data_IF_410066589308
#
_entry.id   IF_410066589308
#
_cell.length_a   1.000
_cell.length_b   1.000
_cell.length_c   1.000
_cell.angle_alpha   90.00
_cell.angle_beta   90.00
_cell.angle_gamma   90.00
#
_symmetry.space_group_name_H-M   'P 1'
#
loop_
_entity.id
_entity.type
_entity.pdbx_description
1 polymer ?
#
# COMPACT_ATOMS: atom_id res chain seq x y z
N UNK A 1 8.52 19.33 -14.04
CA UNK A 1 8.34 19.04 -12.80
C UNK A 1 7.17 18.37 -12.43
N UNK A 2 7.13 16.76 -12.32
CA UNK A 2 5.44 15.68 -12.03
C UNK A 2 6.09 15.54 -10.66
N UNK A 3 4.85 15.90 -10.43
CA UNK A 3 4.83 15.47 -8.95
C UNK A 3 4.52 13.54 -8.75
N UNK A 4 5.35 13.62 -7.86
CA UNK A 4 5.54 12.32 -7.69
C UNK A 4 4.21 10.87 -7.51
N UNK A 5 4.21 10.12 -8.26
CA UNK A 5 3.45 9.18 -8.73
C UNK A 5 3.95 8.07 -7.63
N UNK A 6 3.55 7.54 -6.29
CA UNK A 6 4.40 7.12 -5.58
C UNK A 6 3.39 6.75 -4.33
N UNK A 7 3.50 5.34 -3.90
CA UNK A 7 2.80 5.22 -2.70
C UNK A 7 3.75 6.13 -1.39
N UNK A 8 2.92 6.14 -0.75
CA UNK A 8 3.36 7.15 0.92
C UNK A 8 2.84 6.27 2.00
N UNK A 9 3.76 6.37 3.25
CA UNK A 9 2.84 5.65 4.05
C UNK A 9 3.37 6.23 6.01
N UNK A 10 3.10 6.65 6.64
CA UNK A 10 3.07 7.14 7.72
C UNK A 10 2.42 6.78 8.88
N UNK A 11 3.79 6.85 9.84
CA UNK A 11 3.40 6.36 11.43
C UNK A 11 3.00 7.22 12.67
N UNK A 12 2.11 7.03 13.23
CA UNK A 12 1.81 8.13 14.33
C UNK A 12 1.05 7.45 15.17
N UNK A 13 1.22 7.58 16.47
CA UNK A 13 0.16 6.97 17.34
C UNK A 13 -0.02 5.78 17.70
N UNK A 14 0.90 5.15 17.22
CA UNK A 14 0.77 3.59 16.89
C UNK A 14 0.23 3.16 15.80
N UNK A 15 -0.08 4.12 14.90
CA UNK A 15 -1.19 3.53 13.42
C UNK A 15 -0.42 4.03 12.48
N UNK A 16 0.02 2.85 11.38
CA UNK A 16 -0.21 2.78 10.12
C UNK A 16 -1.05 3.02 9.31
N UNK A 17 -0.85 4.33 8.58
CA UNK A 17 -1.57 4.76 7.46
C UNK A 17 -0.50 4.74 6.37
N UNK A 18 -1.01 4.06 5.01
CA UNK A 18 -0.49 3.88 4.01
C UNK A 18 -1.39 4.65 2.79
N UNK A 19 -1.00 5.15 2.08
CA UNK A 19 -1.66 5.84 0.59
C UNK A 19 -1.08 5.17 -0.78
N UNK A 20 -1.69 5.11 -1.69
CA UNK A 20 -1.59 4.80 -3.12
C UNK A 20 -2.35 5.62 -3.99
N UNK A 21 -3.19 6.82 -3.93
CA UNK A 21 -3.65 7.14 -4.96
C UNK A 21 -3.28 7.79 -6.14
N UNK A 22 -3.50 7.41 -7.70
CA UNK A 22 -2.87 7.42 -8.75
C UNK A 22 -1.27 6.88 -9.22
N UNK A 23 -1.62 5.55 -8.24
CA UNK A 23 0.02 4.58 -8.43
C UNK A 23 -0.42 3.76 -9.77
N UNK A 24 -2.17 3.35 -9.90
CA UNK A 24 -2.55 2.89 -10.91
C UNK A 24 -3.08 3.35 -11.94
N UNK A 25 -3.40 4.70 -12.21
CA UNK A 25 -3.86 5.67 -13.04
C UNK A 25 -5.42 5.62 -12.84
N UNK A 26 -5.99 6.53 -13.35
CA UNK A 26 -7.58 6.42 -13.13
C UNK A 26 -8.01 5.15 -13.24
N UNK A 27 -9.47 5.13 -12.91
CA UNK A 27 -10.39 4.31 -13.26
C UNK A 27 -10.97 2.84 -13.13
N UNK A 28 -9.69 2.52 -13.87
CA UNK A 28 -9.58 0.96 -14.03
C UNK A 28 -9.75 -0.26 -12.85
N UNK A 29 -8.84 0.17 -12.35
CA UNK A 29 -9.41 -0.70 -11.10
C UNK A 29 -10.22 -0.76 -9.52
N UNK A 30 -10.78 -1.52 -9.61
CA UNK A 30 -11.93 -1.30 -8.87
C UNK A 30 -11.61 -2.17 -7.05
N UNK A 31 -10.43 -3.67 -6.99
CA UNK A 31 -10.15 -3.58 -6.13
C UNK A 31 -8.70 -4.08 -5.56
N UNK A 32 -8.21 -3.89 -4.23
CA UNK A 32 -6.68 -3.78 -4.22
C UNK A 32 -6.46 -4.43 -2.89
N UNK A 33 -5.43 -5.68 -3.20
CA UNK A 33 -4.84 -6.90 -2.66
C UNK A 33 -3.47 -5.92 -1.91
N UNK A 34 -3.38 -5.93 -0.34
CA UNK A 34 -2.64 -5.04 0.34
C UNK A 34 -1.50 -5.83 0.95
N UNK A 35 -0.62 -6.01 0.72
CA UNK A 35 0.80 -6.46 2.02
C UNK A 35 1.41 -5.41 2.45
N UNK A 36 2.19 -5.47 3.61
CA UNK A 36 3.38 -4.82 3.94
C UNK A 36 4.17 -5.17 5.13
N UNK A 37 5.22 -5.14 5.14
CA UNK A 37 6.08 -5.72 6.28
C UNK A 37 7.29 -5.20 6.41
N UNK A 38 8.28 -5.79 7.64
CA UNK A 38 9.59 -5.06 7.50
C UNK A 38 10.67 -5.64 6.49
N UNK A 39 10.01 -6.46 5.75
CA UNK A 39 11.04 -6.86 4.56
C UNK A 39 10.20 -7.08 3.18
N UNK A 40 10.95 -7.24 2.35
CA UNK A 40 10.46 -7.39 0.86
C UNK A 40 9.69 -8.49 0.99
N UNK A 41 8.20 -8.51 0.47
CA UNK A 41 7.36 -9.62 0.30
C UNK A 41 6.81 -10.24 2.01
N UNK A 42 6.90 -9.66 2.73
CA UNK A 42 6.64 -9.89 4.25
C UNK A 42 4.75 -9.28 4.43
N UNK A 43 4.56 -9.68 5.22
CA UNK A 43 2.77 -9.77 5.40
C UNK A 43 3.03 -9.52 7.30
N UNK A 44 3.70 -8.94 7.88
CA UNK A 44 3.82 -9.01 9.50
C UNK A 44 3.54 -7.69 10.08
N UNK A 45 2.99 -6.65 9.11
CA UNK A 45 2.58 -5.12 9.10
C UNK A 45 0.77 -5.45 9.05
N UNK A 46 0.99 -5.49 7.51
CA UNK A 46 -0.46 -5.84 6.73
C UNK A 46 -0.40 -7.28 6.23
N UNK A 47 -1.55 -7.88 6.83
CA UNK A 47 -1.42 -9.11 6.34
C UNK A 47 -2.66 -9.72 5.37
N UNK A 48 -2.27 -9.30 4.20
CA UNK A 48 -3.38 -9.55 3.29
C UNK A 48 -4.66 -8.53 3.22
N UNK A 49 -4.31 -7.30 3.05
CA UNK A 49 -6.65 -7.04 3.26
C UNK A 49 -6.49 -6.27 1.58
N UNK A 50 -7.95 -6.88 1.46
CA UNK A 50 -8.44 -6.42 0.11
C UNK A 50 -9.73 -5.15 0.19
N UNK A 51 -9.75 -4.07 -0.05
CA UNK A 51 -10.37 -2.98 -0.81
C UNK A 51 -10.44 -2.41 -1.76
N UNK A 52 -11.12 -1.60 -1.57
CA UNK A 52 -11.92 -0.42 -2.60
C UNK A 52 -11.28 1.03 -2.91
N UNK A 53 -10.62 1.02 -1.79
CA UNK A 53 -10.82 2.66 -1.12
C UNK A 53 -8.83 2.43 -1.81
N UNK A 54 -8.03 3.61 -1.82
CA UNK A 54 -6.28 3.78 -1.75
C UNK A 54 -5.87 3.94 -1.05
N UNK A 55 -6.32 3.59 0.40
CA UNK A 55 -5.51 3.76 1.23
C UNK A 55 -6.08 2.83 2.69
N UNK A 56 -4.84 2.24 3.37
CA UNK A 56 -5.35 1.68 4.50
C UNK A 56 -4.59 1.96 5.84
N UNK A 57 -5.48 1.60 7.04
CA UNK A 57 -4.69 1.87 7.99
C UNK A 57 -4.57 0.66 8.86
N UNK A 58 -3.76 0.64 9.83
CA UNK A 58 -3.59 -0.23 10.67
C UNK A 58 -3.05 -0.31 11.92
N UNK A 59 -3.47 -0.65 13.36
CA UNK A 59 -2.18 -0.56 14.33
C UNK A 59 -0.75 -1.32 14.15
N UNK A 60 -0.11 -0.31 14.32
CA UNK A 60 1.38 -0.49 14.15
C UNK A 60 2.25 -0.41 15.76
N UNK A 61 2.52 -1.26 16.47
CA UNK A 61 3.20 -0.97 17.73
C UNK A 61 4.45 -0.76 17.55
N UNK A 62 5.08 -1.19 16.43
CA UNK A 62 6.42 -1.31 16.20
C UNK A 62 6.98 -0.02 15.57
N UNK A 63 8.05 0.79 16.49
CA UNK A 63 8.47 1.76 15.34
C UNK A 63 9.22 1.17 14.32
N UNK A 64 9.26 1.61 13.08
CA UNK A 64 9.69 0.83 11.43
C UNK A 64 10.08 2.06 11.63
N UNK A 65 11.22 2.16 10.27
CA UNK A 65 12.31 3.18 9.60
C UNK A 65 11.88 3.65 8.29
N UNK A 66 11.88 1.64 7.72
CA UNK A 66 10.92 1.34 6.32
C UNK A 66 10.01 0.61 6.30
N UNK A 67 8.92 0.56 5.55
CA UNK A 67 8.02 -0.42 5.07
C UNK A 67 8.05 -0.83 3.67
N UNK A 68 8.52 -2.28 3.55
CA UNK A 68 7.95 -2.59 2.10
C UNK A 68 6.43 -2.88 1.93
N UNK A 69 5.80 -2.38 1.03
CA UNK A 69 4.53 -2.25 0.44
C UNK A 69 4.03 -2.91 -1.11
N UNK A 70 3.42 -4.14 -1.01
CA UNK A 70 2.99 -4.54 -2.00
C UNK A 70 1.50 -3.98 -2.37
N UNK A 71 1.08 -3.64 -3.88
CA UNK A 71 -0.46 -3.49 -3.73
C UNK A 71 -0.70 -4.25 -5.23
N UNK A 72 -1.16 -4.88 -5.22
CA UNK A 72 -2.33 -5.62 -6.53
C UNK A 72 -3.34 -5.34 -6.58
N UNK A 73 -3.71 -3.90 -7.94
CA UNK A 73 -4.86 -3.36 -8.36
C UNK A 73 -5.66 -4.62 -9.06
N UNK A 74 -6.93 -5.02 -9.27
CA UNK A 74 -7.33 -5.72 -10.12
C UNK A 74 -9.02 -4.88 -10.28
N UNK A 75 -9.00 -5.39 -11.46
CA UNK A 75 -9.85 -4.41 -12.79
C UNK A 75 -11.19 -5.26 -12.77
N UNK A 76 -12.54 -4.71 -13.38
CA UNK A 76 -13.56 -5.64 -13.32
C UNK A 76 -13.74 -6.97 -14.78
N UNK A 77 -12.24 -6.99 -15.39
CA UNK A 77 -12.03 -8.03 -16.06
C UNK A 77 -11.00 -8.68 -15.79
N UNK A 78 -10.75 -8.55 -14.18
CA UNK A 78 -9.46 -9.80 -13.98
C UNK A 78 -8.32 -9.80 -14.38
N UNK A 79 -7.56 -8.42 -14.61
CA UNK A 79 -6.64 -7.59 -15.14
C UNK A 79 -6.33 -6.99 -13.80
N UNK A 80 -5.26 -7.70 -13.74
CA UNK A 80 -3.97 -7.46 -12.40
C UNK A 80 -2.66 -6.66 -12.76
N UNK A 81 -2.29 -5.21 -11.82
CA UNK A 81 -1.06 -5.17 -11.93
C UNK A 81 -0.57 -4.82 -10.43
N UNK A 82 0.67 -4.73 -10.41
CA UNK A 82 0.99 -5.46 -9.50
C UNK A 82 2.30 -3.72 -8.55
N UNK A 83 2.46 -2.83 -7.92
CA UNK A 83 2.98 -2.11 -7.53
C UNK A 83 4.18 -2.55 -6.24
N UNK A 84 4.93 -2.55 -5.98
CA UNK A 84 6.12 -3.00 -4.87
C UNK A 84 6.72 -1.30 -4.45
N UNK A 85 7.16 -0.64 -3.47
CA UNK A 85 7.70 -0.17 -3.15
C UNK A 85 8.45 -0.18 -1.49
N UNK A 86 9.70 0.39 -1.52
CA UNK A 86 9.85 0.69 0.35
C UNK A 86 9.76 2.09 0.48
N UNK A 87 9.02 2.10 1.43
CA UNK A 87 8.27 3.57 1.93
C UNK A 87 9.35 3.95 3.19
N UNK A 88 10.15 5.20 3.30
CA UNK A 88 10.03 6.18 4.49
C UNK A 88 8.98 6.21 5.28
N UNK A 89 8.92 5.98 6.39
CA UNK A 89 8.34 6.24 7.48
C UNK A 89 8.24 7.74 8.93
#
# INVERSE_FOLDING_TARGET
MLAGHGATATLRDGNLEVRWPGVFGPNRYVIFAVYAGTAEGYGDVINHVVTQETSYKAPCAKLLNSLFLTVQAVDANGLSEVYQAELKL
#
